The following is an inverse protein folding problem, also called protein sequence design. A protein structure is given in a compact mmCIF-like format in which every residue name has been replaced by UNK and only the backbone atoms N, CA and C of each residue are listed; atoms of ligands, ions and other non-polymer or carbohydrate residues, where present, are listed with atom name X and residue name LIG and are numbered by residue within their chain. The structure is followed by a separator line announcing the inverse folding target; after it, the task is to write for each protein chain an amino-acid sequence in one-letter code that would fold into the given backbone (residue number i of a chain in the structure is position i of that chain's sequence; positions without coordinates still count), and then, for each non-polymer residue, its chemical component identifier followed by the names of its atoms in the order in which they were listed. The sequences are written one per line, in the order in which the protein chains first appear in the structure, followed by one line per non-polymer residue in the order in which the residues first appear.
data_IF_441482168208
#
_entry.id   IF_441482168208
#
_cell.length_a   1.000
_cell.length_b   1.000
_cell.length_c   1.000
_cell.angle_alpha   90.00
_cell.angle_beta   90.00
_cell.angle_gamma   90.00
#
_symmetry.space_group_name_H-M   'P 1'
#
loop_
_entity.id
_entity.type
_entity.pdbx_description
1 polymer ?
#
# COMPACT_ATOMS: atom_id res chain seq x y z
N UNK A 1 3.96 -44.12 1.69
CA UNK A 1 4.07 -43.38 0.17
C UNK A 1 3.64 -41.66 0.48
N UNK A 2 5.19 -41.17 0.52
CA UNK A 2 4.49 -39.86 0.71
C UNK A 2 5.30 -39.21 -0.25
N UNK A 3 4.02 -38.31 -0.66
CA UNK A 3 3.55 -37.50 -1.74
C UNK A 3 4.00 -36.26 -1.65
N UNK A 4 5.19 -36.12 -2.03
CA UNK A 4 6.52 -34.79 -2.55
C UNK A 4 5.85 -34.07 -3.29
N UNK A 5 4.97 -32.95 -2.49
CA UNK A 5 4.26 -31.63 -3.51
C UNK A 5 5.38 -31.27 -3.95
N UNK A 6 5.79 -31.14 -5.24
CA UNK A 6 6.93 -31.04 -5.62
C UNK A 6 6.01 -28.78 -6.20
N UNK A 7 6.14 -28.31 -5.32
CA UNK A 7 6.66 -26.50 -5.08
C UNK A 7 6.78 -26.16 -6.75
N UNK A 8 5.73 -25.83 -7.72
CA UNK A 8 6.66 -25.74 -9.08
C UNK A 8 6.75 -23.67 -8.66
N UNK A 9 7.67 -23.62 -8.23
CA UNK A 9 8.09 -22.18 -7.80
C UNK A 9 8.09 -21.48 -9.26
N UNK A 10 6.88 -21.00 -9.65
CA UNK A 10 7.37 -19.83 -10.29
C UNK A 10 8.26 -19.06 -10.89
N UNK A 11 9.36 -19.40 -12.06
CA UNK A 11 10.69 -18.89 -11.86
C UNK A 11 10.59 -17.10 -12.14
N UNK A 12 10.88 -16.27 -11.14
CA UNK A 12 10.72 -14.77 -10.78
C UNK A 12 11.25 -14.29 -12.21
N UNK A 13 10.68 -12.89 -12.82
CA UNK A 13 11.24 -12.57 -13.96
C UNK A 13 12.40 -12.08 -13.92
N UNK A 14 13.24 -11.90 -12.73
CA UNK A 14 14.65 -11.74 -12.85
C UNK A 14 15.40 -12.45 -12.36
N UNK A 15 15.32 -13.80 -12.55
CA UNK A 15 16.14 -14.82 -12.27
C UNK A 15 16.15 -15.39 -10.99
N UNK A 16 17.66 -16.27 -10.88
CA UNK A 16 17.59 -16.59 -9.54
C UNK A 16 18.10 -16.02 -8.43
N UNK A 17 18.20 -16.45 -7.40
CA UNK A 17 18.64 -15.35 -6.30
C UNK A 17 18.08 -14.70 -5.32
N UNK A 18 18.16 -14.21 -4.10
CA UNK A 18 17.20 -13.48 -3.36
C UNK A 18 18.00 -11.89 -3.42
N UNK A 19 17.30 -10.97 -4.18
CA UNK A 19 17.40 -9.64 -4.71
C UNK A 19 17.27 -8.71 -2.77
N UNK A 20 16.50 -9.03 -1.88
CA UNK A 20 16.50 -8.63 -0.65
C UNK A 20 17.93 -9.08 0.43
N UNK A 21 18.22 -10.02 -0.16
CA UNK A 21 19.35 -9.89 0.57
C UNK A 21 20.53 -9.22 0.36
N UNK A 22 21.29 -8.35 1.27
CA UNK A 22 22.30 -7.58 1.19
C UNK A 22 23.72 -8.01 0.55
N UNK A 23 23.82 -9.28 1.05
CA UNK A 23 25.58 -9.42 0.38
C UNK A 23 24.81 -10.40 -0.75
N UNK A 24 23.59 -10.52 -1.36
CA UNK A 24 23.52 -10.88 -2.55
C UNK A 24 23.30 -9.79 -3.86
N UNK A 25 24.62 -9.02 -4.48
CA UNK A 25 24.48 -7.88 -5.13
C UNK A 25 24.17 -8.04 -6.91
N UNK A 26 24.16 -9.54 -6.92
CA UNK A 26 23.73 -9.97 -8.52
C UNK A 26 22.22 -10.28 -8.36
N UNK A 27 21.95 -10.45 -7.54
CA UNK A 27 19.91 -10.81 -7.27
C UNK A 27 19.97 -9.37 -7.61
N UNK A 28 19.95 -8.64 -6.58
CA UNK A 28 19.79 -7.30 -6.85
C UNK A 28 20.06 -6.41 -7.69
N UNK A 29 21.22 -6.76 -8.53
CA UNK A 29 21.37 -5.87 -9.77
C UNK A 29 20.17 -6.44 -10.86
N UNK A 30 20.11 -7.49 -10.98
CA UNK A 30 19.00 -8.17 -11.65
C UNK A 30 17.67 -7.81 -11.77
N UNK A 31 17.00 -7.74 -10.40
CA UNK A 31 15.47 -7.38 -10.16
C UNK A 31 15.71 -6.02 -10.18
N UNK A 32 16.43 -4.86 -9.86
CA UNK A 32 16.64 -3.77 -9.82
C UNK A 32 16.67 -3.06 -11.08
N UNK A 33 17.30 -3.69 -12.25
CA UNK A 33 16.88 -3.06 -14.04
C UNK A 33 15.67 -3.67 -14.16
N UNK A 34 15.32 -5.02 -14.07
CA UNK A 34 13.92 -5.84 -14.08
C UNK A 34 13.00 -4.57 -13.59
N UNK A 35 12.68 -4.30 -12.29
CA UNK A 35 12.32 -3.67 -11.88
C UNK A 35 12.11 -2.40 -12.67
N UNK A 36 12.76 -1.42 -12.74
CA UNK A 36 12.67 0.10 -12.61
C UNK A 36 12.14 0.01 -14.58
N UNK A 37 13.16 -1.25 -15.35
CA UNK A 37 12.63 -0.87 -17.00
C UNK A 37 11.28 -1.09 -16.85
N UNK A 38 10.69 -2.07 -16.32
CA UNK A 38 9.59 -3.22 -16.10
C UNK A 38 8.10 -2.13 -15.53
N UNK A 39 8.45 -1.19 -14.82
CA UNK A 39 7.72 -0.18 -13.93
C UNK A 39 7.43 0.99 -15.16
N UNK A 40 8.83 1.71 -15.73
CA UNK A 40 8.81 2.87 -16.70
C UNK A 40 8.08 2.94 -18.01
N UNK A 41 8.27 1.67 -18.23
CA UNK A 41 7.35 1.14 -19.69
C UNK A 41 5.65 0.75 -18.77
N UNK A 42 5.58 0.23 -17.92
CA UNK A 42 3.87 0.57 -17.34
C UNK A 42 3.53 1.75 -17.29
N UNK A 43 4.43 2.95 -16.70
CA UNK A 43 3.73 3.72 -16.74
C UNK A 43 3.65 5.04 -17.48
N UNK A 44 4.45 4.79 -18.33
CA UNK A 44 4.57 5.58 -19.87
C UNK A 44 3.25 4.76 -20.50
N UNK A 45 2.39 3.90 -20.07
CA UNK A 45 0.99 3.57 -20.90
C UNK A 45 0.01 3.99 -20.31
N UNK A 46 -0.54 4.89 -19.11
CA UNK A 46 -0.84 5.06 -18.41
C UNK A 46 -2.45 4.11 -18.41
N UNK A 47 -1.49 3.17 -17.76
CA UNK A 47 -2.47 2.03 -17.63
C UNK A 47 -4.02 1.89 -16.77
N UNK A 48 -5.10 2.35 -16.94
CA UNK A 48 -6.12 2.14 -16.70
C UNK A 48 -6.84 0.84 -17.22
N UNK A 49 -7.52 0.10 -16.05
CA UNK A 49 -7.79 -1.37 -16.76
C UNK A 49 -9.12 -0.95 -16.64
N UNK A 50 -9.64 -1.12 -17.73
CA UNK A 50 -11.30 -1.04 -17.91
C UNK A 50 -11.81 -2.46 -17.40
N UNK A 51 -12.87 -2.38 -16.42
CA UNK A 51 -13.20 -3.34 -15.55
C UNK A 51 -14.90 -3.74 -16.60
N UNK A 52 -15.52 -4.39 -17.02
CA UNK A 52 -16.81 -4.28 -17.82
C UNK A 52 -17.79 -5.35 -16.80
N UNK A 53 -17.36 -6.29 -16.30
CA UNK A 53 -18.25 -6.67 -15.20
C UNK A 53 -17.57 -7.09 -13.91
N UNK A 54 -17.24 -6.63 -13.22
CA UNK A 54 -16.65 -6.64 -11.38
C UNK A 54 -16.92 -7.71 -11.38
N UNK A 55 -18.57 -7.82 -10.94
CA UNK A 55 -19.23 -8.96 -10.33
C UNK A 55 -18.39 -10.28 -11.24
N UNK A 56 -18.50 -10.32 -12.09
CA UNK A 56 -17.50 -11.46 -12.70
C UNK A 56 -16.56 -11.41 -13.54
N UNK A 57 -15.40 -10.41 -13.19
CA UNK A 57 -14.22 -10.05 -13.87
C UNK A 57 -13.88 -11.66 -14.91
N UNK A 58 -13.54 -11.56 -16.45
CA UNK A 58 -13.04 -12.53 -16.87
C UNK A 58 -11.75 -12.71 -16.75
N UNK A 59 -11.42 -13.55 -16.88
CA UNK A 59 -9.59 -13.90 -16.80
C UNK A 59 -8.68 -13.29 -17.07
N UNK A 60 -9.16 -12.55 -18.43
CA UNK A 60 -8.15 -11.83 -18.97
C UNK A 60 -8.08 -10.07 -18.16
N UNK A 61 -9.24 -9.84 -17.69
CA UNK A 61 -8.76 -8.84 -16.53
C UNK A 61 -8.49 -8.82 -15.41
N UNK A 62 -8.55 -10.28 -15.05
CA UNK A 62 -7.72 -10.89 -13.47
C UNK A 62 -6.04 -10.71 -14.04
N UNK A 63 -6.16 -11.23 -14.84
CA UNK A 63 -4.08 -11.26 -15.24
C UNK A 63 -3.68 -9.90 -16.02
N UNK A 64 -4.51 -9.21 -15.89
CA UNK A 64 -4.15 -7.53 -16.10
C UNK A 64 -3.97 -6.92 -14.93
N UNK A 65 -4.76 -7.25 -13.87
CA UNK A 65 -4.64 -6.80 -12.76
C UNK A 65 -3.19 -7.13 -12.14
N UNK A 66 -3.39 -8.67 -12.24
CA UNK A 66 -2.11 -9.56 -11.55
C UNK A 66 -0.79 -8.91 -12.06
N UNK A 67 -0.89 -8.41 -13.37
CA UNK A 67 0.42 -8.32 -14.00
C UNK A 67 0.87 -6.66 -13.71
N UNK A 68 -0.20 -6.03 -13.40
CA UNK A 68 0.04 -4.20 -12.93
C UNK A 68 0.53 -4.55 -11.40
N UNK A 69 -0.04 -5.52 -10.62
CA UNK A 69 0.16 -5.12 -8.99
C UNK A 69 1.82 -6.44 -9.15
N UNK A 70 2.24 -6.86 -10.07
CA UNK A 70 3.70 -7.56 -10.38
C UNK A 70 4.83 -6.61 -10.45
N UNK A 71 4.16 -5.58 -11.50
CA UNK A 71 5.08 -5.12 -11.97
C UNK A 71 5.32 -3.22 -11.19
N UNK A 72 4.27 -3.28 -10.84
CA UNK A 72 3.96 -1.52 -10.60
C UNK A 72 3.73 -1.63 -8.85
N UNK A 73 3.50 -2.71 -8.00
CA UNK A 73 2.58 -3.44 -7.16
C UNK A 73 1.83 -2.48 -6.65
N UNK A 74 0.90 -2.03 -8.14
CA UNK A 74 -0.48 -1.32 -8.22
C UNK A 74 -1.23 -1.43 -9.39
N UNK A 75 -2.42 -1.21 -9.45
CA UNK A 75 -3.17 -1.35 -10.46
C UNK A 75 -4.76 -0.01 -10.64
N UNK A 76 -4.58 0.89 -11.47
CA UNK A 76 -5.91 1.88 -11.98
C UNK A 76 -6.74 0.73 -12.41
N UNK A 77 -7.92 0.86 -11.98
CA UNK A 77 -9.20 0.43 -12.80
C UNK A 77 -10.29 1.32 -12.78
N UNK A 78 -11.10 1.10 -13.51
CA UNK A 78 -12.72 1.53 -13.56
C UNK A 78 -13.38 0.84 -13.93
N UNK A 79 -14.65 1.04 -13.61
CA UNK A 79 -16.11 0.76 -14.23
C UNK A 79 -16.82 1.33 -14.22
N UNK A 80 -17.57 0.74 -15.47
CA UNK A 80 -18.83 1.61 -16.13
C UNK A 80 -19.92 2.01 -15.04
N UNK A 81 -20.79 2.69 -15.05
CA UNK A 81 -21.85 2.94 -14.28
C UNK A 81 -21.80 3.39 -12.93
N UNK A 82 -20.37 3.50 -12.40
CA UNK A 82 -20.36 3.32 -11.01
C UNK A 82 -20.41 2.08 -9.98
N UNK A 83 -20.02 0.89 -10.41
CA UNK A 83 -21.06 -0.74 -10.06
C UNK A 83 -20.44 -0.72 -8.95
N UNK A 84 -19.09 -0.77 -8.87
CA UNK A 84 -18.33 -0.66 -7.26
C UNK A 84 -19.26 0.24 -6.15
N UNK A 85 -19.92 0.90 -6.20
CA UNK A 85 -20.66 1.87 -5.16
C UNK A 85 -21.95 0.93 -4.76
N UNK A 86 -22.43 -0.40 -5.65
CA UNK A 86 -22.69 -1.62 -4.82
C UNK A 86 -22.20 -2.37 -4.05
N UNK A 87 -21.87 -2.15 -2.33
CA UNK A 87 -20.75 -3.03 -1.79
C UNK A 87 -21.14 -4.41 -2.03
N UNK A 88 -22.08 -5.25 -2.07
CA UNK A 88 -22.11 -6.68 -2.46
C UNK A 88 -21.01 -6.76 -3.71
N UNK A 89 -21.45 -6.27 -4.71
CA UNK A 89 -20.19 -6.31 -6.11
C UNK A 89 -19.23 -6.03 -5.54
N UNK A 90 -18.62 -5.04 -4.65
CA UNK A 90 -17.24 -4.33 -4.49
C UNK A 90 -16.56 -5.99 -3.92
N UNK A 91 -17.10 -6.56 -3.07
CA UNK A 91 -17.27 -7.55 -2.13
C UNK A 91 -16.49 -8.74 -3.77
N UNK A 92 -17.78 -8.86 -4.02
CA UNK A 92 -17.15 -10.09 -5.20
C UNK A 92 -16.42 -9.94 -6.48
N UNK A 93 -16.16 -8.72 -6.36
CA UNK A 93 -14.83 -8.34 -7.30
C UNK A 93 -13.57 -8.37 -6.64
N UNK A 94 -13.86 -7.98 -5.35
CA UNK A 94 -12.39 -8.56 -4.33
C UNK A 94 -12.14 -10.00 -4.14
N UNK A 95 -13.48 -10.33 -3.80
CA UNK A 95 -13.42 -11.95 -3.96
C UNK A 95 -12.32 -12.80 -5.37
N UNK A 96 -12.97 -12.55 -6.59
CA UNK A 96 -12.93 -12.87 -7.64
C UNK A 96 -11.21 -12.75 -7.90
N UNK A 97 -10.80 -11.47 -7.66
CA UNK A 97 -9.44 -10.97 -7.64
C UNK A 97 -8.21 -11.88 -6.10
N UNK A 98 -8.77 -12.47 -5.60
CA UNK A 98 -8.17 -13.77 -4.40
C UNK A 98 -8.34 -13.04 -3.58
N UNK A 99 -8.83 -12.08 -3.44
CA UNK A 99 -8.68 -11.22 -1.83
C UNK A 99 -9.61 -12.08 -0.97
N UNK A 100 -8.87 -12.58 0.44
CA UNK A 100 -9.02 -13.99 1.22
C UNK A 100 -10.04 -13.05 2.53
N UNK A 101 -9.21 -12.33 3.09
CA UNK A 101 -9.73 -11.79 4.45
C UNK A 101 -9.57 -10.52 4.54
N UNK A 102 -11.01 -9.66 4.68
CA UNK A 102 -10.93 -8.05 5.16
C UNK A 102 -10.29 -8.28 6.57
N UNK A 103 -9.46 -6.98 6.17
CA UNK A 103 -9.47 -6.88 7.90
C UNK A 103 -9.95 -5.43 8.59
N UNK A 104 -11.13 -5.45 8.97
CA UNK A 104 -11.46 -4.33 9.84
C UNK A 104 -10.87 -3.93 10.59
N UNK A 105 -11.40 -2.47 11.37
CA UNK A 105 -10.36 -1.56 12.12
C UNK A 105 -11.79 -1.61 13.01
N UNK A 106 -11.87 -0.55 13.94
CA UNK A 106 -12.26 0.20 14.95
C UNK A 106 -13.50 0.83 14.18
N UNK A 107 -12.58 1.52 13.12
CA UNK A 107 -13.56 2.93 12.00
C UNK A 107 -14.36 2.16 10.93
N UNK A 108 -13.91 0.69 11.02
CA UNK A 108 -14.98 -0.45 10.03
C UNK A 108 -16.09 -0.20 9.63
N UNK A 109 -17.05 -0.35 8.78
CA UNK A 109 -18.42 -0.42 8.92
C UNK A 109 -18.50 -2.00 9.14
N UNK A 110 -19.62 -2.95 9.26
CA UNK A 110 -20.19 -3.87 10.09
C UNK A 110 -19.75 -5.09 9.04
N UNK A 111 -19.31 -4.45 7.68
CA UNK A 111 -18.72 -5.89 6.49
C UNK A 111 -17.31 -5.23 6.67
N UNK A 112 -16.30 -4.98 7.53
CA UNK A 112 -15.29 -4.64 6.84
C UNK A 112 -14.56 -3.39 5.87
N UNK A 113 -15.77 -2.80 5.13
CA UNK A 113 -15.69 -1.98 4.14
C UNK A 113 -15.47 -0.74 4.90
N UNK A 114 -14.42 0.36 4.71
CA UNK A 114 -14.36 1.65 4.53
C UNK A 114 -14.87 2.43 3.86
N UNK A 115 -16.25 2.69 4.38
CA UNK A 115 -16.56 3.98 3.64
C UNK A 115 -15.79 5.37 4.58
N UNK A 116 -14.76 5.83 3.71
CA UNK A 116 -14.19 7.09 3.79
C UNK A 116 -15.16 8.47 3.69
N UNK A 117 -15.81 9.19 3.97
CA UNK A 117 -16.39 10.19 4.10
C UNK A 117 -16.01 11.49 5.13
N UNK A 118 -15.84 12.70 4.40
CA UNK A 118 -15.96 13.86 5.52
C UNK A 118 -16.84 13.28 6.89
N UNK A 119 -16.82 13.65 7.90
CA UNK A 119 -17.48 13.19 9.20
C UNK A 119 -17.14 14.13 9.93
N UNK A 120 -18.60 14.48 11.04
CA UNK A 120 -18.22 15.71 11.56
C UNK A 120 -17.55 15.55 12.98
N UNK A 121 -16.35 16.64 13.09
CA UNK A 121 -15.87 16.92 14.38
C UNK A 121 -16.33 16.57 15.94
N UNK A 122 -16.07 15.54 16.82
CA UNK A 122 -16.90 15.16 18.22
C UNK A 122 -17.46 13.86 17.84
N UNK A 123 -17.16 13.04 16.47
CA UNK A 123 -17.53 12.24 16.66
C UNK A 123 -16.36 11.29 16.33
N UNK A 124 -16.24 9.68 16.63
CA UNK A 124 -14.76 8.77 16.54
C UNK A 124 -14.21 8.93 15.17
N UNK A 125 -15.11 8.82 14.33
CA UNK A 125 -14.63 8.85 12.73
C UNK A 125 -13.82 10.33 12.78
N UNK A 126 -14.72 11.01 13.21
CA UNK A 126 -14.33 12.83 13.00
C UNK A 126 -13.07 13.12 13.21
N UNK A 127 -12.30 12.67 14.08
CA UNK A 127 -11.33 12.71 15.04
C UNK A 127 -9.93 11.82 14.10
N UNK A 128 -10.40 11.06 13.21
CA UNK A 128 -9.10 10.50 12.30
C UNK A 128 -8.87 11.12 10.77
N UNK A 129 -7.70 11.61 10.64
CA UNK A 129 -7.21 12.21 9.22
C UNK A 129 -8.31 11.74 8.44
N UNK A 130 -8.18 10.37 8.13
CA UNK A 130 -8.89 9.96 6.35
C UNK A 130 -9.78 10.08 6.77
N UNK A 131 -10.73 10.44 7.08
CA UNK A 131 -12.35 11.17 7.53
C UNK A 131 -12.79 12.04 7.85
N UNK A 132 -11.71 12.91 7.15
CA UNK A 132 -11.62 14.80 7.08
C UNK A 132 -11.34 15.11 5.85
N UNK A 133 -11.26 16.36 5.51
CA UNK A 133 -10.97 17.12 4.22
C UNK A 133 -9.20 17.41 4.51
N UNK A 134 -8.76 17.10 5.48
CA UNK A 134 -7.35 17.84 5.92
C UNK A 134 -6.57 16.65 4.69
N UNK A 135 -5.27 17.08 4.50
CA UNK A 135 -4.03 16.81 4.06
C UNK A 135 -3.85 15.08 4.67
N UNK A 136 -3.55 13.90 4.04
CA UNK A 136 -2.91 12.95 4.70
C UNK A 136 -1.83 12.50 4.25
N UNK A 137 -0.37 12.10 4.69
CA UNK A 137 0.60 12.58 4.72
C UNK A 137 1.18 11.20 4.26
N UNK A 138 2.26 10.60 3.80
CA UNK A 138 3.03 9.26 3.27
C UNK A 138 2.51 8.53 4.12
N UNK A 139 2.32 7.04 3.96
CA UNK A 139 1.62 6.23 4.74
C UNK A 139 1.61 4.80 4.21
N UNK A 140 1.74 3.53 4.31
CA UNK A 140 1.39 2.50 4.25
C UNK A 140 0.06 1.93 4.81
N UNK A 141 -0.85 1.73 5.00
CA UNK A 141 -2.39 1.03 5.44
C UNK A 141 -1.91 0.17 6.88
N UNK A 142 -2.73 0.19 7.80
CA UNK A 142 -2.38 -0.43 8.98
C UNK A 142 -0.56 -0.78 9.49
N UNK A 143 0.38 0.80 9.10
CA UNK A 143 1.78 0.61 9.83
C UNK A 143 1.45 0.75 11.25
N UNK A 144 0.22 0.55 11.90
CA UNK A 144 -0.13 0.31 13.87
C UNK A 144 -0.22 -1.58 13.90
N UNK A 145 -0.44 -1.98 12.90
CA UNK A 145 -1.16 -3.67 13.40
C UNK A 145 0.30 -4.07 13.73
N UNK A 146 0.20 -5.24 14.45
CA UNK A 146 1.24 -6.10 14.80
C UNK A 146 1.96 -6.93 13.35
N UNK A 147 3.12 -7.23 13.58
CA UNK A 147 3.86 -7.62 12.24
C UNK A 147 3.74 -8.74 12.33
N UNK A 148 3.08 -9.87 12.67
CA UNK A 148 2.33 -11.08 12.31
C UNK A 148 1.25 -11.07 11.60
N UNK A 149 0.28 -9.24 11.28
CA UNK A 149 -0.85 -9.83 11.33
C UNK A 149 -0.78 -8.30 10.07
N UNK A 150 -0.18 -8.00 9.15
CA UNK A 150 -0.01 -6.80 8.17
C UNK A 150 -1.14 -7.05 7.50
N UNK A 151 -1.45 -5.53 7.14
CA UNK A 151 -1.85 -4.69 5.71
C UNK A 151 -1.25 -5.77 5.14
N UNK A 152 -1.27 -6.36 3.99
CA UNK A 152 -0.40 -6.56 2.70
C UNK A 152 -1.16 -5.68 1.49
N UNK A 153 -1.94 -5.49 1.30
CA UNK A 153 -2.86 -5.53 0.09
C UNK A 153 -4.16 -4.61 0.50
N UNK A 154 -4.63 -3.40 -0.33
CA UNK A 154 -5.45 -2.70 -0.37
C UNK A 154 -6.26 -2.18 -1.68
N UNK A 155 -7.39 -2.26 -1.78
CA UNK A 155 -8.58 -1.41 -2.65
C UNK A 155 -8.73 -0.16 -2.04
N UNK A 156 -9.44 0.95 -3.28
CA UNK A 156 -9.64 2.63 -2.84
C UNK A 156 -10.52 2.60 -4.38
N UNK A 157 -11.78 2.53 -4.39
CA UNK A 157 -12.42 2.96 -5.58
C UNK A 157 -13.44 4.18 -4.90
N UNK A 158 -13.64 4.97 -5.61
CA UNK A 158 -14.14 6.20 -5.84
C UNK A 158 -15.87 6.03 -6.02
N UNK A 159 -16.55 5.90 -5.05
CA UNK A 159 -18.11 5.93 -5.42
C UNK A 159 -18.60 7.23 -5.79
N UNK A 160 -18.12 8.83 -5.04
CA UNK A 160 -18.58 10.30 -5.26
C UNK A 160 -17.35 10.53 -5.32
N UNK A 161 -16.69 11.56 -6.37
CA UNK A 161 -15.53 12.41 -6.37
C UNK A 161 -15.90 13.67 -5.62
N UNK A 162 -14.87 13.93 -4.95
CA UNK A 162 -14.43 15.68 -4.45
C UNK A 162 -14.63 16.46 -5.75
N UNK A 163 -15.31 17.73 -5.69
CA UNK A 163 -15.41 18.57 -6.43
C UNK A 163 -14.16 19.34 -6.60
N UNK A 164 -13.42 19.85 -5.69
CA UNK A 164 -11.76 20.11 -5.94
C UNK A 164 -11.34 19.12 -4.72
N UNK A 165 -9.88 19.51 -4.84
CA UNK A 165 -8.88 18.83 -4.52
C UNK A 165 -8.75 17.22 -4.35
N UNK A 166 -8.25 16.47 -3.31
CA UNK A 166 -8.75 14.78 -2.91
C UNK A 166 -7.37 14.02 -3.65
N UNK A 167 -6.67 14.61 -5.00
CA UNK A 167 -6.02 14.08 -5.29
C UNK A 167 -4.79 12.94 -4.46
N UNK A 168 -5.13 11.75 -4.43
CA UNK A 168 -4.32 11.01 -4.22
C UNK A 168 -2.36 10.60 -4.79
N UNK A 169 -1.65 10.23 -4.51
CA UNK A 169 -0.18 10.15 -4.75
C UNK A 169 0.22 8.50 -4.16
N UNK A 170 0.81 7.96 -4.95
CA UNK A 170 0.95 6.18 -4.41
C UNK A 170 2.50 6.10 -4.93
N UNK A 171 2.97 5.59 -4.43
CA UNK A 171 4.40 5.30 -4.76
C UNK A 171 4.66 3.49 -4.22
N UNK A 172 5.67 2.80 -5.61
CA UNK A 172 5.60 1.89 -4.87
C UNK A 172 7.10 1.29 -4.24
N UNK A 173 6.92 0.97 -3.09
CA UNK A 173 7.54 0.64 -2.09
C UNK A 173 9.21 -0.06 -2.64
N UNK A 174 8.98 -0.66 -3.30
CA UNK A 174 10.13 -1.13 -4.11
C UNK A 174 11.67 0.25 -4.70
N UNK A 175 10.42 0.72 -5.15
CA UNK A 175 11.21 2.06 -5.79
C UNK A 175 12.20 2.76 -4.42
N UNK A 176 11.46 3.02 -3.49
CA UNK A 176 12.29 3.28 -2.27
C UNK A 176 12.99 2.59 -1.48
N UNK A 177 13.09 2.14 -1.76
CA UNK A 177 14.15 0.73 -1.44
C UNK A 177 15.05 0.46 -2.67
N UNK A 178 15.18 0.50 -3.68
CA UNK A 178 16.15 0.74 -4.80
C UNK A 178 16.82 2.52 -4.15
N UNK A 179 16.29 3.44 -4.07
CA UNK A 179 16.58 4.62 -4.04
C UNK A 179 17.49 4.55 -3.32
N UNK A 180 17.25 4.17 -1.35
CA UNK A 180 17.94 4.03 -0.92
C UNK A 180 18.66 3.15 -0.24
N UNK A 181 19.15 1.31 -1.22
CA UNK A 181 20.32 0.73 -1.39
C UNK A 181 21.43 0.82 -2.47
N UNK A 182 20.90 1.86 -3.27
CA UNK A 182 21.77 2.47 -4.21
C UNK A 182 22.52 3.35 -3.92
N UNK A 183 22.09 4.59 -2.65
CA UNK A 183 22.57 5.38 -2.16
C UNK A 183 23.24 5.05 -1.17
N UNK A 184 22.85 4.20 -0.10
CA UNK A 184 23.76 3.27 0.86
C UNK A 184 23.14 2.02 1.45
N UNK A 185 23.91 1.15 1.23
CA UNK A 185 23.29 -0.64 1.80
C UNK A 185 22.60 -0.85 3.41
N UNK A 186 23.78 0.55 3.98
CA UNK A 186 23.46 0.18 5.51
C UNK A 186 22.28 1.25 5.80
N UNK A 187 21.40 2.02 5.02
CA UNK A 187 20.19 2.53 5.12
C UNK A 187 19.14 1.25 5.20
N UNK A 188 19.25 0.31 4.43
CA UNK A 188 18.34 -0.74 4.58
C UNK A 188 18.49 -1.37 5.83
N UNK A 189 19.75 -1.70 6.16
CA UNK A 189 20.38 -2.31 7.45
C UNK A 189 19.61 -1.74 8.47
N UNK A 190 19.63 -0.58 8.44
CA UNK A 190 19.07 -0.11 9.93
C UNK A 190 16.99 0.24 9.45
N UNK A 191 16.66 0.35 8.68
CA UNK A 191 15.19 -0.31 8.32
C UNK A 191 14.72 -1.23 8.42
N UNK A 192 15.55 -1.99 7.97
CA UNK A 192 15.22 -3.71 8.66
C UNK A 192 15.30 -3.87 9.51
N UNK A 193 16.13 -2.93 10.76
CA UNK A 193 16.16 -3.84 12.39
C UNK A 193 14.13 -4.04 12.94
N UNK A 194 14.22 -4.75 13.86
CA UNK A 194 13.14 -5.43 14.47
C UNK A 194 12.69 -4.36 15.10
N UNK A 195 13.31 -3.34 15.45
CA UNK A 195 12.83 -2.12 16.15
C UNK A 195 13.27 -0.44 15.70
N UNK A 196 12.75 -0.69 14.35
CA UNK A 196 13.38 0.77 13.30
C UNK A 196 12.23 1.79 13.42
N UNK A 197 10.94 1.07 13.56
CA UNK A 197 10.53 2.14 13.81
C UNK A 197 9.17 1.76 14.62
N UNK A 198 8.65 2.45 16.22
CA UNK A 198 7.70 2.12 17.11
C UNK A 198 6.52 2.92 16.63
N UNK A 199 5.36 2.74 16.74
CA UNK A 199 4.24 3.57 17.13
C UNK A 199 3.96 3.19 18.55
N UNK A 200 3.92 4.64 19.01
CA UNK A 200 3.34 4.55 20.57
C UNK A 200 2.35 3.94 20.66
N UNK A 201 1.69 3.26 22.45
CA UNK A 201 0.44 2.81 22.88
C UNK A 201 -0.25 3.92 22.49
N UNK A 202 -1.61 3.95 22.27
CA UNK A 202 -2.76 4.75 22.13
C UNK A 202 -3.30 4.52 23.53
N UNK A 203 -4.15 5.79 23.93
CA UNK A 203 -4.88 5.54 24.93
C UNK A 203 -6.17 7.00 24.78
N UNK A 204 -7.30 6.45 24.94
CA UNK A 204 -8.63 6.58 24.95
C UNK A 204 -8.67 6.85 26.66
N UNK A 205 -9.38 8.79 26.77
CA UNK A 205 -9.71 8.66 28.86
C UNK A 205 -9.23 8.10 29.47
N UNK A 206 -7.95 7.74 29.56
CA UNK A 206 -7.07 6.95 30.18
C UNK A 206 -6.89 5.10 30.24
N UNK A 207 -7.31 5.14 29.14
CA UNK A 207 -7.64 3.41 28.92
C UNK A 207 -6.79 3.58 28.01
N UNK A 208 -5.86 2.55 27.79
CA UNK A 208 -4.75 1.83 26.84
C UNK A 208 -6.19 1.41 25.77
N UNK A 209 -6.37 1.13 24.23
CA UNK A 209 -7.19 0.74 23.27
C UNK A 209 -5.94 0.24 22.33
N UNK A 210 -4.84 0.57 22.49
CA UNK A 210 -3.65 -0.22 21.50
C UNK A 210 -2.41 0.03 22.26
N UNK A 211 -1.44 -0.96 22.40
CA UNK A 211 -0.45 -1.00 22.91
C UNK A 211 0.37 -0.19 22.33
N UNK A 212 1.88 -0.20 22.40
CA UNK A 212 3.41 0.09 21.69
C UNK A 212 3.78 -1.14 20.35
N UNK A 213 3.94 -0.66 19.21
CA UNK A 213 4.24 -1.28 18.11
C UNK A 213 5.42 -1.15 17.35
N UNK A 214 6.59 -1.84 17.86
CA UNK A 214 7.59 -1.94 17.21
C UNK A 214 7.76 -2.88 16.15
N UNK A 215 8.53 -2.88 15.12
CA UNK A 215 8.47 -3.31 13.96
C UNK A 215 10.00 -2.58 12.80
N UNK A 216 10.29 -3.76 11.51
CA UNK A 216 10.78 -2.73 10.59
C UNK A 216 9.94 -1.76 9.40
N UNK A 217 10.91 -0.90 9.09
CA UNK A 217 10.28 -0.04 8.11
C UNK A 217 10.31 -1.15 6.40
N UNK A 218 11.20 -2.18 6.18
CA UNK A 218 11.00 -3.03 5.36
C UNK A 218 11.39 -4.25 5.85
N UNK A 219 10.32 -5.16 5.10
CA UNK A 219 10.30 -6.63 5.77
C UNK A 219 9.96 -7.29 4.17
N UNK A 220 10.74 -8.89 4.28
CA UNK A 220 10.86 -9.35 3.40
C UNK A 220 9.51 -10.48 3.55
N UNK A 221 8.37 -10.56 3.00
CA UNK A 221 7.37 -12.06 3.26
C UNK A 221 8.16 -13.06 3.13
N UNK A 222 7.52 -13.85 3.93
CA UNK A 222 8.15 -15.40 4.17
C UNK A 222 7.55 -15.97 3.06
N UNK A 223 6.11 -15.89 2.90
CA UNK A 223 5.57 -16.90 1.94
C UNK A 223 6.00 -16.04 -0.18
N UNK A 224 6.08 -14.85 0.11
CA UNK A 224 6.22 -14.79 -1.72
C UNK A 224 7.38 -14.41 -1.84
N UNK A 225 8.80 -14.09 -1.04
CA UNK A 225 9.98 -13.30 -1.18
C UNK A 225 9.51 -12.23 -1.40
N UNK A 226 8.29 -11.38 -1.52
CA UNK A 226 8.00 -10.14 -1.73
C UNK A 226 8.45 -9.08 -0.71
N UNK A 227 8.86 -7.90 -1.08
CA UNK A 227 9.02 -6.43 -0.37
C UNK A 227 8.10 -6.08 0.25
N UNK A 228 7.78 -5.78 1.33
CA UNK A 228 6.55 -4.83 2.03
C UNK A 228 7.43 -3.80 2.38
N UNK A 229 6.55 -2.51 2.58
CA UNK A 229 6.74 -0.92 3.57
C UNK A 229 5.48 -1.21 4.76
N UNK A 230 6.15 -0.54 5.92
CA UNK A 230 5.51 -0.44 7.13
C UNK A 230 5.90 1.03 7.56
N UNK A 231 5.13 2.17 6.91
CA UNK A 231 5.45 3.62 7.43
C UNK A 231 4.36 4.51 7.51
N UNK A 232 4.58 5.65 8.12
CA UNK A 232 4.13 6.52 8.60
C UNK A 232 5.00 8.42 8.41
N UNK A 233 4.54 9.00 8.01
CA UNK A 233 5.47 10.15 8.09
C UNK A 233 4.53 11.15 8.64
N UNK A 234 3.78 10.85 9.46
CA UNK A 234 3.36 11.66 11.28
C UNK A 234 4.81 12.01 11.73
N UNK A 235 4.68 13.05 12.23
CA UNK A 235 5.90 13.65 12.90
C UNK A 235 5.79 12.97 14.44
N UNK A 236 4.39 13.27 14.74
CA UNK A 236 4.00 12.92 16.24
C UNK A 236 3.73 11.77 16.44
N UNK A 237 4.15 11.26 17.72
CA UNK A 237 3.94 9.44 18.19
C UNK A 237 4.74 8.92 17.33
N UNK A 238 5.56 9.00 16.58
CA UNK A 238 6.23 7.87 16.02
C UNK A 238 8.11 8.23 16.47
N UNK A 239 8.24 6.85 17.22
CA UNK A 239 9.38 6.38 17.91
C UNK A 239 10.62 6.05 17.35
N UNK A 240 12.51 6.08 16.89
CA UNK A 240 13.08 5.80 16.43
C UNK A 240 13.85 5.54 17.18
N UNK A 241 15.19 4.77 17.35
CA UNK A 241 16.25 3.81 17.86
C UNK A 241 17.12 5.33 17.46
N UNK A 242 17.53 5.97 19.04
CA UNK A 242 18.56 7.03 18.60
C UNK A 242 19.85 6.81 18.30
N UNK A 243 20.47 6.08 17.01
CA UNK A 243 21.68 5.69 16.68
C UNK A 243 22.16 6.47 15.25
N UNK A 244 23.12 6.61 15.40
CA UNK A 244 23.84 7.04 14.09
C UNK A 244 23.27 6.60 12.48
N UNK A 245 23.05 5.06 12.25
CA UNK A 245 22.81 4.50 11.57
C UNK A 245 21.77 4.77 11.06
N UNK A 246 20.44 4.73 12.01
CA UNK A 246 19.17 4.80 12.09
C UNK A 246 18.88 6.09 11.68
N UNK A 247 19.59 7.14 12.47
CA UNK A 247 19.29 8.94 12.54
C UNK A 247 19.50 9.28 10.54
N UNK A 248 20.38 8.73 10.37
CA UNK A 248 21.19 8.96 8.87
C UNK A 248 20.15 7.96 7.61
N UNK A 249 19.58 6.78 8.11
CA UNK A 249 18.61 6.00 7.08
C UNK A 249 17.18 7.01 7.42
N UNK A 250 16.63 7.00 8.05
CA UNK A 250 15.25 8.17 8.93
C UNK A 250 16.06 9.59 7.50
N UNK A 251 16.75 10.03 8.08
CA UNK A 251 16.89 11.33 6.98
C UNK A 251 16.92 11.39 5.32
N UNK A 252 17.62 10.22 5.19
CA UNK A 252 17.47 9.72 3.64
C UNK A 252 16.21 9.52 3.31
N UNK A 253 15.54 8.32 4.13
CA UNK A 253 13.97 8.34 3.66
C UNK A 253 12.99 9.52 3.55
N UNK A 254 12.91 10.67 4.58
CA UNK A 254 12.32 11.82 4.49
C UNK A 254 12.98 12.87 3.39
N UNK A 255 14.00 12.80 2.81
CA UNK A 255 14.38 13.18 1.89
C UNK A 255 13.52 12.92 0.83
N UNK A 256 13.81 11.32 0.67
CA UNK A 256 13.24 11.51 -0.59
C UNK A 256 11.44 11.31 -0.74
N UNK A 257 11.33 11.20 0.30
CA UNK A 257 9.42 11.83 0.49
C UNK A 257 9.04 13.23 0.47
N UNK A 258 10.25 13.80 0.88
CA UNK A 258 9.57 15.07 0.94
C UNK A 258 10.22 15.81 -0.94
N UNK A 259 10.81 15.57 -1.32
CA UNK A 259 11.07 15.86 -2.79
C UNK A 259 10.43 15.17 -3.81
N UNK A 260 9.29 15.20 -4.12
CA UNK A 260 8.76 14.33 -4.83
C UNK A 260 7.76 15.33 -6.20
N UNK A 261 8.07 16.34 -6.14
CA UNK A 261 7.42 16.99 -7.56
C UNK A 261 7.90 16.48 -8.53
N UNK A 262 7.47 16.36 -9.38
CA UNK A 262 7.93 16.00 -10.77
C UNK A 262 8.18 14.19 -10.61
N UNK A 263 8.60 13.56 -9.84
CA UNK A 263 8.67 12.26 -9.84
C UNK A 263 7.86 11.49 -10.72
N UNK A 264 8.35 11.09 -11.62
CA UNK A 264 7.66 9.88 -12.71
C UNK A 264 7.38 9.01 -12.41
N UNK A 265 7.91 8.96 -11.08
CA UNK A 265 7.60 6.85 -10.79
C UNK A 265 6.39 7.22 -10.03
N UNK A 266 6.22 8.89 -9.43
CA UNK A 266 4.35 8.88 -8.48
C UNK A 266 3.99 8.72 -9.05
N UNK A 267 2.54 7.69 -9.58
CA UNK A 267 1.33 7.81 -9.77
C UNK A 267 0.72 9.10 -8.94
N UNK A 268 -0.05 10.07 -9.71
CA UNK A 268 -0.95 11.41 -9.31
C UNK A 268 -2.33 11.29 -9.72
N UNK A 269 -3.28 10.99 -9.13
CA UNK A 269 -4.95 10.64 -9.16
C UNK A 269 -5.61 11.02 -8.26
N UNK A 270 -6.78 12.40 -9.09
CA UNK A 270 -7.90 12.39 -8.79
C UNK A 270 -9.33 11.25 -8.89
N UNK A 271 -9.25 10.42 -8.00
CA UNK A 271 -10.43 9.34 -9.05
C UNK A 271 -11.48 10.20 -8.85
N UNK A 272 -12.03 9.45 -10.03
CA UNK A 272 -13.66 9.71 -10.76
C UNK A 272 -14.44 8.92 -10.12
N UNK A 273 -15.37 9.26 -10.39
CA UNK A 273 -16.64 8.65 -9.93
C UNK A 273 -16.40 6.75 -10.88
N UNK A 274 -16.52 5.62 -10.08
CA UNK A 274 -16.20 4.76 -11.05
C UNK A 274 -14.62 4.11 -11.16
N UNK A 275 -13.83 4.76 -10.57
CA UNK A 275 -12.28 4.78 -10.50
C UNK A 275 -11.61 4.11 -9.77
N UNK A 276 -10.71 3.61 -9.66
CA UNK A 276 -10.27 2.99 -7.88
C UNK A 276 -8.77 1.85 -8.67
N UNK A 277 -7.98 1.75 -7.64
CA UNK A 277 -6.84 1.44 -7.06
C UNK A 277 -6.35 0.10 -6.52
N UNK A 278 -6.23 -0.84 -7.12
CA UNK A 278 -5.92 -2.33 -6.24
C UNK A 278 -4.52 -1.97 -6.17
N UNK A 279 -3.89 -2.61 -4.94
CA UNK A 279 -2.31 -2.36 -4.57
C UNK A 279 -2.14 -2.93 -3.36
N UNK A 280 -0.89 -3.75 -3.04
CA UNK A 280 -0.18 -4.48 -2.35
C UNK A 280 0.69 -3.44 -0.87
N UNK A 281 -0.21 -2.67 -0.82
CA UNK A 281 -0.19 -1.24 0.71
C UNK A 281 0.87 -0.36 0.39
N UNK A 282 1.25 0.36 -1.10
CA UNK A 282 2.14 0.45 -1.59
C UNK A 282 2.01 2.18 -0.73
N UNK A 283 2.68 3.07 -0.71
CA UNK A 283 2.78 4.34 0.07
C UNK A 283 2.04 5.09 -0.68
N UNK A 284 1.35 5.60 -0.37
CA UNK A 284 0.55 6.49 -0.72
C UNK A 284 0.04 7.60 0.15
N UNK A 285 -0.12 9.05 -0.32
CA UNK A 285 -0.79 10.54 1.05
C UNK A 285 -2.29 10.90 -0.44
N UNK A 286 -2.43 11.52 0.39
CA UNK A 286 -4.07 12.85 -0.30
C UNK A 286 -3.87 14.20 0.17
N UNK A 287 -3.75 14.86 -0.72
CA UNK A 287 -4.14 16.10 -0.75
C UNK A 287 -5.19 16.52 0.09
N UNK A 288 -5.54 17.95 0.82
CA UNK A 288 -6.49 18.77 1.03
C UNK A 288 -7.88 18.51 0.42
N UNK A 289 -8.97 18.78 0.85
CA UNK A 289 -10.22 19.11 -0.04
C UNK A 289 -11.62 19.83 1.28
N UNK A 290 -12.21 20.33 0.23
CA UNK A 290 -13.72 20.71 1.29
C UNK A 290 -14.85 20.32 0.73
N UNK A 291 -15.44 19.21 0.36
CA UNK A 291 -16.25 18.53 -0.27
C UNK A 291 -16.63 17.50 0.62
N UNK A 292 -18.05 17.84 1.37
CA UNK A 292 -18.74 16.92 2.37
C UNK A 292 -19.17 15.57 1.88
N UNK A 293 -18.83 15.65 0.59
CA UNK A 293 -19.85 14.44 -0.57
C UNK A 293 -19.39 13.53 -1.16
N UNK A 294 -17.60 13.52 -0.73
CA UNK A 294 -16.87 12.70 -1.30
C UNK A 294 -16.33 11.52 -0.49
N UNK A 295 -17.16 10.67 -1.35
CA UNK A 295 -17.22 9.04 -0.82
C UNK A 295 -16.19 7.77 -1.54
N UNK A 296 -15.24 7.74 -0.65
CA UNK A 296 -14.86 5.92 -1.26
C UNK A 296 -14.46 4.71 -0.36
N UNK A 297 -14.53 3.87 -0.85
CA UNK A 297 -14.96 2.55 -0.68
C UNK A 297 -13.30 2.17 -0.58
N UNK A 298 -12.61 1.56 0.57
CA UNK A 298 -11.56 0.72 1.02
C UNK A 298 -11.67 -0.04 1.42
N UNK A 299 -11.19 -1.61 0.90
CA UNK A 299 -10.89 -3.03 1.69
C UNK A 299 -9.70 -2.80 1.78
N UNK A 300 -9.12 -3.61 3.03
CA UNK A 300 -8.01 -4.03 3.25
C UNK A 300 -7.31 -5.45 3.52
N UNK A 301 -6.74 -6.08 3.49
CA UNK A 301 -6.51 -7.31 2.75
C UNK A 301 -5.13 -8.10 3.57
N UNK A 302 -5.26 -9.38 4.12
CA UNK A 302 -4.07 -9.59 4.61
C UNK A 302 -3.00 -10.55 3.63
N UNK A 303 -3.56 -10.86 2.38
CA UNK A 303 -3.10 -11.56 1.30
C UNK A 303 -2.40 -10.60 0.22
N UNK A 304 -1.66 -10.79 -0.36
CA UNK A 304 -1.17 -10.01 -1.35
C UNK A 304 -1.76 -9.65 -2.99
N UNK A 305 -2.04 -9.12 -3.65
CA UNK A 305 -2.64 -9.38 -5.27
C UNK A 305 -1.73 -10.48 -5.73
N UNK A 306 -2.85 -11.59 -6.65
CA UNK A 306 -2.01 -12.34 -7.31
C UNK A 306 -1.42 -13.48 -6.22
N UNK A 307 -1.59 -13.49 -5.04
CA UNK A 307 -1.24 -14.90 -4.08
C UNK A 307 -1.89 -15.66 -3.62
#
# INVERSE_FOLDING_TARGET
MSSSKQNDSKQQPWGKGIPFDLEDMDAYRRWRSWKLDALERHLASDPVIEIQDPANPDQATIDKVFHACEVANMALFRTSDNQLADRHTFRQFMTALGFRTLRGHLLSDDDDISTITPTDRGTVKGEYIPYTGKALNWHTDGYYHEADNPIRSMTLYCAHQASSGGESAFLDSDIIYIRLRDQNPDFIKALMRPDAMTVPANTLGGKEIRPARSGPVFMVDADSGRLSMRYTARTVSIEWPDDEKMNAARAALEKLLSDTDGDPMIVRRRLSAGEGIICNNVLHKRSSFEDPTRVLYRGRFSNRVGT
#
